data_IF_650346687186
#
_entry.id   IF_650346687186
#
_cell.length_a   1.000
_cell.length_b   1.000
_cell.length_c   1.000
_cell.angle_alpha   90.00
_cell.angle_beta   90.00
_cell.angle_gamma   90.00
#
_symmetry.space_group_name_H-M   'P 1'
#
loop_
_entity.id
_entity.type
_entity.pdbx_description
1 polymer ?
#
# COMPACT_ATOMS: atom_id res chain seq x y z
N UNK A 1 -2.44 -28.29 -1.45
CA UNK A 1 -4.13 -28.08 -0.44
C UNK A 1 -4.75 -27.45 -1.58
N UNK A 2 -5.95 -27.68 -1.89
CA UNK A 2 -6.37 -26.52 -3.43
C UNK A 2 -7.71 -27.03 -2.53
N UNK A 3 -8.55 -25.64 -2.55
CA UNK A 3 -10.11 -25.81 -2.30
C UNK A 3 -10.70 -25.54 -3.85
N UNK A 4 -12.04 -26.04 -3.95
CA UNK A 4 -12.78 -26.21 -4.78
C UNK A 4 -13.91 -25.12 -4.42
N UNK A 5 -13.89 -23.79 -4.87
CA UNK A 5 -15.51 -23.18 -4.73
C UNK A 5 -16.40 -23.85 -5.29
N UNK A 6 -17.66 -24.05 -4.64
CA UNK A 6 -19.11 -24.79 -5.06
C UNK A 6 -20.03 -23.58 -5.12
N UNK A 7 -19.86 -22.79 -4.39
CA UNK A 7 -21.25 -21.56 -4.64
C UNK A 7 -20.44 -20.04 -3.84
N UNK A 8 -20.22 -18.93 -4.32
CA UNK A 8 -20.16 -17.99 -3.96
C UNK A 8 -21.32 -17.50 -3.19
N UNK A 9 -21.46 -16.12 -2.52
CA UNK A 9 -22.22 -15.84 -1.81
C UNK A 9 -22.05 -14.27 -1.87
N UNK A 10 -22.18 -13.12 -2.33
CA UNK A 10 -22.21 -12.10 -2.07
C UNK A 10 -22.83 -11.33 -0.93
N UNK A 11 -22.41 -10.23 -0.03
CA UNK A 11 -22.55 -10.24 1.06
C UNK A 11 -23.03 -8.08 1.60
N UNK A 12 -21.38 -8.18 0.38
CA UNK A 12 -21.95 -6.62 0.47
C UNK A 12 -20.98 -5.57 -0.70
N UNK A 13 -21.47 -4.96 -1.47
CA UNK A 13 -20.66 -4.24 -2.74
C UNK A 13 -20.58 -2.52 -1.85
N UNK A 14 -19.70 -2.59 -1.86
CA UNK A 14 -19.10 -0.86 -1.20
C UNK A 14 -18.49 -0.33 -2.86
N UNK A 15 -17.66 0.86 -2.30
CA UNK A 15 -16.67 1.38 -3.45
C UNK A 15 -15.83 1.09 -3.50
N UNK A 16 -15.22 1.07 -2.49
CA UNK A 16 -13.38 0.46 -2.16
C UNK A 16 -13.29 -0.93 -2.36
N UNK A 17 -14.08 -1.84 -1.13
CA UNK A 17 -14.27 -3.09 -1.15
C UNK A 17 -15.17 -4.18 -1.52
N UNK A 18 -15.66 -5.26 -2.05
CA UNK A 18 -17.04 -6.02 -1.52
C UNK A 18 -16.53 -7.03 -0.87
N UNK A 19 -17.57 -7.81 0.40
CA UNK A 19 -17.43 -8.82 0.79
C UNK A 19 -18.05 -10.11 0.24
N UNK A 20 -17.27 -11.00 -0.04
CA UNK A 20 -18.61 -12.29 -0.46
C UNK A 20 -17.82 -13.74 1.17
N UNK A 21 -18.67 -14.68 0.74
CA UNK A 21 -18.96 -15.73 1.43
C UNK A 21 -18.63 -16.98 0.52
N UNK A 22 -18.22 -17.80 0.57
CA UNK A 22 -18.09 -18.69 -0.29
C UNK A 22 -17.55 -20.13 0.13
N UNK A 23 -19.02 -20.83 -0.41
CA UNK A 23 -19.17 -22.18 0.22
C UNK A 23 -17.81 -22.94 -0.75
N UNK A 24 -16.69 -23.45 0.23
CA UNK A 24 -15.67 -24.47 -0.60
C UNK A 24 -15.74 -26.19 0.16
N UNK A 25 -15.37 -27.02 -0.90
CA UNK A 25 -14.97 -28.15 -1.26
C UNK A 25 -13.77 -28.30 -0.64
N UNK A 26 -13.22 -28.58 0.48
CA UNK A 26 -11.44 -29.82 1.00
C UNK A 26 -11.31 -30.34 0.40
N UNK A 27 -10.16 -31.39 0.36
CA UNK A 27 -9.10 -32.13 -0.51
C UNK A 27 -9.89 -33.13 0.50
N UNK A 28 -10.75 -33.54 1.18
CA UNK A 28 -11.14 -34.33 1.95
C UNK A 28 -12.44 -34.51 1.92
N UNK A 29 -13.21 -33.65 0.72
CA UNK A 29 -14.66 -33.47 0.56
C UNK A 29 -15.64 -33.04 2.06
N UNK A 30 -14.76 -32.48 2.85
CA UNK A 30 -16.15 -31.36 3.41
C UNK A 30 -15.91 -30.43 3.24
N UNK A 31 -17.34 -29.69 3.97
CA UNK A 31 -17.30 -28.36 3.19
C UNK A 31 -17.07 -27.37 4.06
N UNK A 32 -16.25 -26.29 4.14
CA UNK A 32 -16.37 -24.74 4.62
C UNK A 32 -16.91 -23.87 4.01
N UNK A 33 -16.84 -22.54 4.84
CA UNK A 33 -17.03 -21.68 4.39
C UNK A 33 -15.44 -20.36 4.59
N UNK A 34 -15.43 -19.67 3.60
CA UNK A 34 -14.62 -18.51 3.11
C UNK A 34 -15.11 -17.32 3.28
N UNK A 35 -14.44 -15.83 3.88
CA UNK A 35 -14.92 -15.00 3.93
C UNK A 35 -14.11 -14.17 3.38
N UNK A 36 -14.46 -13.72 2.15
CA UNK A 36 -13.14 -12.75 0.98
C UNK A 36 -13.56 -11.80 1.04
N UNK A 37 -12.73 -10.46 1.41
CA UNK A 37 -13.02 -9.36 1.03
C UNK A 37 -12.37 -9.11 -0.16
N UNK A 38 -12.72 -8.83 -0.83
CA UNK A 38 -12.22 -8.38 -2.64
C UNK A 38 -11.71 -6.84 -2.60
N UNK A 39 -10.51 -6.24 -2.81
CA UNK A 39 -10.43 -4.74 -2.94
C UNK A 39 -9.29 -4.95 -4.34
N UNK A 40 -9.41 -3.28 -4.37
CA UNK A 40 -8.68 -2.97 -5.42
C UNK A 40 -7.29 -3.17 -5.14
N UNK A 41 -6.12 -3.07 -6.21
CA UNK A 41 -4.47 -2.87 -6.02
C UNK A 41 -4.65 -1.65 -5.51
N UNK A 42 -3.62 -1.61 -4.81
CA UNK A 42 -2.80 -1.20 -4.34
C UNK A 42 -1.63 -0.84 -4.72
N UNK A 43 -0.93 0.74 -4.41
CA UNK A 43 0.57 1.18 -5.00
C UNK A 43 1.16 1.82 -3.20
N UNK A 44 2.16 1.60 -3.36
CA UNK A 44 3.03 2.68 -2.21
C UNK A 44 4.51 2.77 -2.90
N UNK A 45 4.92 4.05 -2.45
CA UNK A 45 6.23 4.58 -2.88
C UNK A 45 7.39 5.03 -2.12
N UNK A 46 8.09 4.40 -1.61
CA UNK A 46 9.23 5.35 -0.95
C UNK A 46 9.71 5.99 -1.70
N UNK A 47 9.30 7.29 -1.62
CA UNK A 47 10.39 8.23 -1.91
C UNK A 47 11.10 9.72 -1.65
N UNK A 48 12.44 9.27 -1.79
CA UNK A 48 13.53 9.99 -1.67
C UNK A 48 14.00 11.12 -2.43
N UNK A 49 14.17 12.70 -1.37
CA UNK A 49 14.99 13.52 -1.78
C UNK A 49 15.83 13.82 -0.75
N UNK A 50 16.74 14.50 -1.28
CA UNK A 50 18.18 15.34 -0.34
C UNK A 50 17.99 13.78 0.82
N UNK A 51 18.20 12.83 0.79
CA UNK A 51 18.87 11.98 1.11
C UNK A 51 17.69 11.34 2.35
N UNK A 52 16.35 12.25 2.09
CA UNK A 52 15.41 11.81 3.30
C UNK A 52 13.77 11.69 2.41
N UNK A 53 13.72 9.88 3.42
CA UNK A 53 11.99 9.34 2.85
C UNK A 53 11.10 10.34 3.16
N UNK A 54 10.44 10.61 1.99
CA UNK A 54 9.19 11.47 1.93
C UNK A 54 8.02 10.81 2.90
N UNK A 55 7.51 11.04 3.52
CA UNK A 55 6.07 10.55 4.59
C UNK A 55 4.65 11.61 4.27
N UNK A 56 3.47 10.78 4.60
CA UNK A 56 2.54 11.53 4.12
C UNK A 56 1.92 11.13 5.91
N UNK A 57 1.26 11.91 6.87
CA UNK A 57 0.64 11.83 7.71
C UNK A 57 -1.12 12.12 7.80
N UNK A 58 -1.81 11.03 8.00
CA UNK A 58 -2.73 11.09 7.83
C UNK A 58 -3.67 10.17 9.08
N UNK A 59 -5.36 10.78 8.69
CA UNK A 59 -6.12 9.89 9.94
C UNK A 59 -6.56 8.35 8.96
N UNK A 60 -6.35 7.39 9.62
CA UNK A 60 -7.61 6.38 9.37
C UNK A 60 -8.56 6.04 10.07
N UNK A 61 -9.24 5.85 9.52
CA UNK A 61 -10.74 5.67 10.46
C UNK A 61 -10.90 4.68 10.55
N UNK A 62 -10.32 3.30 10.11
CA UNK A 62 -10.40 1.93 10.43
C UNK A 62 -9.71 1.91 12.11
N UNK A 63 -8.59 2.37 12.23
CA UNK A 63 -7.56 2.23 13.11
C UNK A 63 -8.14 3.53 14.14
N UNK A 64 -8.48 4.74 14.02
CA UNK A 64 -9.22 5.96 14.55
C UNK A 64 -7.78 6.17 14.93
N UNK A 65 -6.74 6.46 14.23
CA UNK A 65 -5.41 7.09 14.40
C UNK A 65 -4.89 7.61 13.49
N UNK A 66 -3.98 8.72 13.64
CA UNK A 66 -3.21 9.65 12.13
C UNK A 66 -1.81 8.80 12.78
N UNK A 67 -1.64 7.82 11.46
CA UNK A 67 -0.89 6.65 10.74
C UNK A 67 0.31 8.07 10.05
N UNK A 68 1.83 7.43 10.23
CA UNK A 68 2.76 8.14 9.49
C UNK A 68 3.58 6.64 8.20
N UNK A 69 2.91 6.93 7.11
CA UNK A 69 3.17 6.31 5.56
C UNK A 69 3.84 7.33 4.48
N UNK A 70 4.42 5.97 3.72
CA UNK A 70 4.96 6.47 2.18
C UNK A 70 3.79 6.67 1.62
N UNK A 71 3.65 7.60 0.89
CA UNK A 71 2.59 7.95 -0.22
C UNK A 71 1.53 6.49 -1.29
N UNK A 72 0.70 6.19 -0.62
CA UNK A 72 0.32 5.19 -1.50
C UNK A 72 -1.51 5.62 -1.54
N UNK A 73 -1.75 4.99 -2.95
CA UNK A 73 -2.95 4.68 -2.92
C UNK A 73 -3.53 3.41 -3.83
N UNK A 74 -4.85 3.53 -4.29
CA UNK A 74 -5.93 2.82 -5.19
C UNK A 74 -5.23 2.66 -6.72
N UNK A 75 -5.23 1.60 -7.74
CA UNK A 75 -5.15 1.71 -8.75
C UNK A 75 -6.43 1.72 -9.78
N UNK A 76 -6.35 2.73 -10.39
CA UNK A 76 -7.57 2.98 -11.08
C UNK A 76 -7.90 2.24 -12.21
N UNK A 77 -9.11 1.54 -12.83
CA UNK A 77 -9.52 0.95 -13.98
C UNK A 77 -8.80 1.88 -14.88
N UNK A 78 -7.98 0.80 -15.88
CA UNK A 78 -7.30 0.71 -17.24
C UNK A 78 -5.90 1.41 -16.56
N UNK A 79 -5.51 1.57 -15.36
CA UNK A 79 -4.24 2.51 -14.98
C UNK A 79 -3.30 1.62 -14.64
N UNK A 80 -1.87 1.39 -15.45
CA UNK A 80 -1.04 0.81 -15.27
C UNK A 80 -0.36 1.00 -13.32
N UNK A 81 0.34 -0.18 -12.81
CA UNK A 81 1.37 -0.03 -11.40
C UNK A 81 1.93 1.27 -11.31
N UNK A 82 2.18 1.75 -12.71
CA UNK A 82 3.55 2.56 -12.31
C UNK A 82 2.88 3.96 -12.83
N UNK A 83 1.45 4.21 -13.61
CA UNK A 83 0.88 5.59 -13.69
C UNK A 83 0.34 5.58 -11.99
N UNK A 84 -0.09 4.59 -11.50
CA UNK A 84 -1.28 4.64 -10.54
C UNK A 84 -0.09 5.55 -9.61
N UNK A 85 1.42 4.45 -9.09
CA UNK A 85 2.43 5.57 -8.22
C UNK A 85 3.06 6.77 -8.34
N UNK A 86 2.80 6.95 -9.80
CA UNK A 86 3.02 8.74 -10.15
C UNK A 86 2.00 9.81 -10.00
N UNK A 87 1.01 9.03 -10.28
CA UNK A 87 -0.21 9.73 -9.83
C UNK A 87 -0.30 10.09 -8.20
N UNK A 88 -0.18 9.02 -7.60
CA UNK A 88 -0.54 9.41 -6.41
C UNK A 88 0.69 10.11 -5.66
N UNK A 89 2.19 9.82 -5.57
CA UNK A 89 2.87 10.51 -5.48
C UNK A 89 2.78 12.42 -5.54
N UNK A 90 2.42 12.18 -6.63
CA UNK A 90 1.74 13.59 -7.11
C UNK A 90 1.26 14.51 -6.30
N UNK A 91 -0.09 13.60 -6.16
CA UNK A 91 -1.24 13.92 -5.66
C UNK A 91 -0.98 14.17 -4.16
N UNK A 92 -0.61 13.04 -3.28
CA UNK A 92 -0.36 13.61 -1.97
C UNK A 92 1.37 14.42 -1.52
N UNK A 93 2.10 14.04 -2.82
CA UNK A 93 3.60 15.10 -2.19
C UNK A 93 3.76 16.31 -2.87
N UNK A 94 3.19 16.71 -3.84
CA UNK A 94 3.53 17.30 -5.00
C UNK A 94 5.08 17.16 -5.76
N UNK A 95 5.12 15.97 -5.97
CA UNK A 95 6.53 15.34 -6.26
C UNK A 95 6.50 14.66 -7.56
N UNK A 96 7.13 14.36 -8.32
CA UNK A 96 7.24 13.11 -9.57
C UNK A 96 8.80 12.58 -9.91
N UNK A 97 8.31 11.24 -10.47
CA UNK A 97 9.78 10.56 -10.32
C UNK A 97 10.36 10.12 -11.97
N UNK A 98 11.35 10.29 -12.37
CA UNK A 98 11.75 9.18 -13.91
C UNK A 98 12.78 8.42 -13.22
N UNK A 99 13.07 8.34 -11.87
CA UNK A 99 13.54 6.89 -11.69
C UNK A 99 12.80 6.34 -10.75
N UNK A 100 11.58 5.45 -11.37
CA UNK A 100 10.92 4.47 -10.31
C UNK A 100 11.51 3.27 -10.66
N UNK A 101 11.47 2.39 -9.61
CA UNK A 101 12.14 1.47 -9.36
C UNK A 101 10.75 0.21 -9.07
N UNK A 102 10.37 -0.71 -9.64
CA UNK A 102 9.09 -1.84 -8.70
C UNK A 102 10.03 -2.46 -7.12
N UNK A 103 9.83 -2.91 -6.62
CA UNK A 103 10.46 -3.31 -5.44
C UNK A 103 10.32 -4.64 -5.12
N UNK A 104 8.44 -4.63 -5.58
CA UNK A 104 7.77 -6.46 -5.77
C UNK A 104 6.32 -5.74 -4.89
N UNK A 105 5.38 -7.04 -4.96
CA UNK A 105 4.09 -6.66 -4.84
C UNK A 105 3.83 -7.93 -3.38
N UNK A 106 2.81 -6.92 -2.64
CA UNK A 106 2.54 -7.77 -1.29
C UNK A 106 1.17 -8.12 -0.95
N UNK A 107 1.07 -8.97 -0.70
CA UNK A 107 -0.32 -9.42 0.06
C UNK A 107 -0.39 -8.58 1.97
N UNK A 108 -0.93 -7.70 2.07
CA UNK A 108 -0.99 -7.59 3.56
C UNK A 108 -1.69 -8.31 4.34
N UNK A 109 -2.92 -9.67 4.12
CA UNK A 109 -3.45 -9.92 4.90
C UNK A 109 -4.40 -10.95 4.31
N UNK A 110 -3.29 -11.83 3.64
CA UNK A 110 -3.91 -13.21 2.79
C UNK A 110 -4.76 -14.07 3.04
N UNK A 111 -5.09 -14.05 4.41
CA UNK A 111 -6.05 -14.98 5.30
C UNK A 111 -7.37 -14.77 4.59
N UNK A 112 -7.76 -13.72 4.23
CA UNK A 112 -8.98 -12.71 3.65
C UNK A 112 -9.63 -12.23 3.07
N UNK A 113 -8.34 -11.06 2.60
CA UNK A 113 -7.98 -10.20 1.53
C UNK A 113 -7.32 -10.80 0.11
N UNK A 114 -7.71 -10.02 -1.15
CA UNK A 114 -6.82 -10.42 -2.35
C UNK A 114 -6.05 -9.03 -2.43
N UNK A 115 -6.24 -8.30 -1.42
CA UNK A 115 -5.56 -7.12 -1.51
C UNK A 115 -4.14 -7.18 -1.94
N UNK A 116 -3.85 -6.11 -2.79
CA UNK A 116 -2.00 -6.71 -3.19
C UNK A 116 -1.53 -5.16 -3.65
N UNK A 117 -0.60 -4.72 -2.92
CA UNK A 117 0.48 -3.45 -2.51
C UNK A 117 1.44 -3.87 -2.97
N UNK A 118 1.90 -3.09 -4.49
CA UNK A 118 3.00 -2.94 -5.38
C UNK A 118 4.04 -1.70 -4.56
N UNK A 119 4.67 -1.99 -4.29
CA UNK A 119 5.92 -0.50 -3.53
C UNK A 119 6.98 -0.56 -4.86
N UNK A 120 7.12 0.48 -4.84
CA UNK A 120 7.99 1.13 -5.29
C UNK A 120 8.93 2.02 -4.89
N UNK A 121 10.13 2.43 -5.20
CA UNK A 121 11.27 3.22 -4.65
C UNK A 121 11.31 3.91 -5.66
N UNK A 122 11.12 5.65 -5.49
CA UNK A 122 11.19 6.57 -6.24
C UNK A 122 12.48 7.54 -6.12
N UNK A 123 13.32 7.61 -6.85
CA UNK A 123 14.61 8.87 -7.08
C UNK A 123 14.51 9.94 -8.05
N UNK A 124 15.72 10.80 -7.76
CA UNK A 124 15.28 11.89 -8.87
C UNK A 124 14.47 12.37 -9.15
N UNK A 125 13.70 13.01 -8.16
CA UNK A 125 12.28 13.82 -7.80
C UNK A 125 12.36 15.04 -8.11
N UNK A 126 11.53 14.98 -9.48
CA UNK A 126 10.70 17.12 -9.82
C UNK A 126 9.76 16.95 -9.04
N UNK A 127 9.41 18.45 -8.99
CA UNK A 127 8.34 19.34 -8.29
C UNK A 127 6.96 19.00 -9.54
N UNK A 128 5.93 18.25 -9.66
CA UNK A 128 4.52 18.07 -10.16
C UNK A 128 3.60 18.08 -9.31
N UNK A 129 3.03 19.45 -9.39
CA UNK A 129 1.37 19.53 -8.54
C UNK A 129 0.19 18.78 -9.28
N UNK A 130 -0.19 17.92 -8.69
CA UNK A 130 -2.05 17.48 -8.93
C UNK A 130 -2.59 17.75 -7.77
N UNK A 131 -4.06 17.88 -7.88
CA UNK A 131 -4.69 18.13 -6.95
C UNK A 131 -5.14 17.19 -6.34
N UNK A 132 -5.03 16.96 -5.06
CA UNK A 132 -4.97 15.70 -3.95
C UNK A 132 -6.60 16.06 -4.17
N UNK A 133 -7.69 14.72 -3.82
CA UNK A 133 -8.88 14.63 -2.85
C UNK A 133 -9.19 15.22 -2.48
N UNK A 134 -10.63 16.31 -2.32
CA UNK A 134 -10.99 17.35 -1.48
C UNK A 134 -11.36 17.03 -0.08
N UNK A 135 -11.04 15.66 -0.03
CA UNK A 135 -11.22 15.01 1.43
C UNK A 135 -10.01 14.43 2.38
N UNK A 136 -9.10 14.50 1.28
CA UNK A 136 -7.59 14.15 2.25
C UNK A 136 -6.86 15.41 2.89
N UNK A 137 -6.88 15.10 4.29
CA UNK A 137 -5.95 16.30 4.84
C UNK A 137 -4.80 15.41 5.30
N UNK A 138 -3.44 15.67 3.87
CA UNK A 138 -2.54 15.38 4.55
C UNK A 138 -1.28 16.31 5.16
N UNK A 139 -0.37 15.91 5.87
CA UNK A 139 0.61 16.65 6.21
C UNK A 139 1.93 15.85 5.78
N UNK A 140 2.69 16.42 5.28
CA UNK A 140 4.27 15.68 4.38
C UNK A 140 5.31 15.88 5.76
N UNK A 141 6.26 14.73 5.88
CA UNK A 141 7.06 14.84 6.93
C UNK A 141 8.09 14.15 5.76
N UNK A 142 9.49 14.97 6.28
CA UNK A 142 10.81 14.48 5.80
C UNK A 142 11.75 13.40 6.76
N UNK A 143 12.19 12.76 6.66
CA UNK A 143 13.18 11.56 7.57
C UNK A 143 14.14 11.45 7.14
N UNK A 144 15.39 11.23 7.47
CA UNK A 144 16.39 10.46 6.92
C UNK A 144 16.34 9.05 7.41
N UNK A 145 16.71 7.80 6.25
CA UNK A 145 16.53 6.75 6.87
C UNK A 145 16.67 6.13 8.09
N UNK A 146 17.53 6.74 8.79
CA UNK A 146 18.19 6.41 10.05
C UNK A 146 17.20 6.38 11.24
N UNK A 147 16.18 7.06 10.87
CA UNK A 147 15.02 8.03 11.85
C UNK A 147 14.18 7.13 11.46
N UNK A 148 14.08 6.55 9.81
CA UNK A 148 12.77 6.40 9.98
C UNK A 148 12.88 4.67 10.33
N UNK A 149 14.26 3.84 10.23
CA UNK A 149 14.34 2.47 10.98
C UNK A 149 13.88 2.70 12.51
N UNK A 150 14.50 4.23 13.13
CA UNK A 150 14.38 3.65 14.82
C UNK A 150 12.58 4.29 14.99
N UNK A 151 12.06 4.74 13.93
CA UNK A 151 10.36 4.98 14.15
C UNK A 151 9.70 3.59 13.77
N UNK A 152 10.26 3.02 13.23
CA UNK A 152 9.72 1.59 13.01
C UNK A 152 10.10 0.41 14.75
N UNK A 153 11.20 1.12 15.00
CA UNK A 153 11.49 0.27 16.39
C UNK A 153 11.29 0.66 17.43
N UNK A 154 10.39 1.88 17.70
CA UNK A 154 10.42 2.28 18.84
C UNK A 154 8.26 2.17 18.49
N UNK A 155 7.87 1.72 17.42
CA UNK A 155 6.27 1.86 17.10
C UNK A 155 5.83 2.92 16.72
N UNK A 156 6.36 4.15 16.32
CA UNK A 156 5.96 5.30 15.93
C UNK A 156 5.17 5.00 14.12
N UNK A 157 5.81 4.34 13.59
CA UNK A 157 5.46 3.80 12.20
C UNK A 157 5.31 2.25 12.62
N UNK A 158 3.97 2.06 12.51
CA UNK A 158 3.14 1.12 12.79
C UNK A 158 2.26 -0.01 10.96
N UNK A 159 2.19 0.96 10.30
CA UNK A 159 2.18 0.75 9.02
C UNK A 159 3.06 -0.08 8.30
N UNK A 160 2.37 -1.32 7.75
CA UNK A 160 3.18 -2.49 7.47
C UNK A 160 3.86 -2.12 6.44
N UNK A 161 3.07 -1.60 4.65
CA UNK A 161 3.90 -1.24 3.93
C UNK A 161 4.75 -0.23 3.90
N UNK A 162 5.00 0.73 4.81
CA UNK A 162 5.67 1.83 5.05
C UNK A 162 7.17 0.93 5.84
N UNK A 163 7.11 0.48 7.06
CA UNK A 163 7.87 -0.37 7.15
C UNK A 163 8.56 -1.66 6.45
N UNK A 164 7.77 -2.21 5.49
CA UNK A 164 8.18 -3.01 5.02
C UNK A 164 9.24 -2.25 3.60
N UNK A 165 8.77 -1.37 2.83
CA UNK A 165 9.20 -0.43 2.22
C UNK A 165 10.65 0.18 2.92
N UNK A 166 10.58 0.20 4.39
CA UNK A 166 12.17 1.38 4.38
C UNK A 166 12.85 -0.09 4.77
N UNK A 167 12.57 -1.47 4.92
CA UNK A 167 13.59 -2.14 5.28
C UNK A 167 14.21 -2.68 4.00
N UNK A 168 13.40 -3.00 3.07
CA UNK A 168 13.83 -3.00 1.51
C UNK A 168 14.87 -2.10 1.07
N UNK A 169 14.37 -0.58 1.55
CA UNK A 169 15.61 0.38 1.13
C UNK A 169 16.88 0.32 1.99
N UNK A 170 16.72 -0.05 2.50
CA UNK A 170 17.63 -0.12 4.00
C UNK A 170 18.89 -1.26 3.15
N UNK A 171 18.21 -2.25 3.23
CA UNK A 171 19.15 -3.72 2.28
C UNK A 171 19.32 -3.14 1.02
N UNK A 172 18.80 -2.51 0.02
CA UNK A 172 19.78 -1.83 -1.24
C UNK A 172 20.84 -0.76 -0.98
N UNK A 173 20.72 0.11 0.36
CA UNK A 173 21.97 0.66 0.80
C UNK A 173 22.70 0.09 1.21
N UNK A 174 22.45 -0.71 2.06
CA UNK A 174 23.97 -2.02 2.58
C UNK A 174 24.48 -3.04 1.37
N UNK A 175 23.99 -2.87 0.40
CA UNK A 175 24.64 -3.66 -0.97
C UNK A 175 25.85 -2.71 -1.75
N UNK A 176 25.55 -1.52 -1.60
CA UNK A 176 25.97 -0.46 -2.58
C UNK A 176 26.94 -0.35 -1.29
#
# INVERSE_FOLDING_TARGET
MKEKIIKEIPLYKGAILNLKRNLVELEDSNLAFREIVEHKKGVAILAVKDDKIIFVKQFRSATKTMMLEIPAGMVDEGESLKEAALRELSEETGFTSNNLKMLGSFYPSPGFTDECVSIFLALDLSEKYLKADDDEKIEIYYFPLKKAIKMIENGMITDMKTALAIKMYQSLQNEN
#
